data_IF_491927906476
#
_entry.id   IF_491927906476
#
_cell.length_a   1.000
_cell.length_b   1.000
_cell.length_c   1.000
_cell.angle_alpha   90.00
_cell.angle_beta   90.00
_cell.angle_gamma   90.00
#
_symmetry.space_group_name_H-M   'P 1'
#
loop_
_entity.id
_entity.type
_entity.pdbx_description
1 polymer ?
#
# COMPACT_ATOMS: atom_id res chain seq x y z
N UNK A 1 1.31 27.91 -4.21
CA UNK A 1 0.75 27.10 -3.81
C UNK A 1 1.65 25.37 -2.92
N UNK A 2 2.14 25.48 -2.04
CA UNK A 2 2.73 24.46 -1.41
C UNK A 2 2.08 23.53 -1.17
N UNK A 3 1.72 22.32 -1.40
CA UNK A 3 1.43 21.04 -1.71
C UNK A 3 1.72 20.39 -0.26
N UNK A 4 1.15 20.26 1.00
CA UNK A 4 1.31 19.51 2.20
C UNK A 4 1.22 18.06 1.65
N UNK A 5 2.44 17.58 1.19
CA UNK A 5 2.83 16.52 0.93
C UNK A 5 2.63 15.50 2.55
N UNK A 6 2.15 14.37 2.76
CA UNK A 6 1.89 13.71 3.97
C UNK A 6 3.56 13.31 3.99
N UNK A 7 4.04 12.53 4.54
CA UNK A 7 5.78 12.19 5.05
C UNK A 7 5.57 11.00 4.36
N UNK A 8 4.55 10.00 3.69
CA UNK A 8 4.93 9.17 2.84
C UNK A 8 4.91 9.54 1.32
N UNK A 9 4.13 10.86 0.98
CA UNK A 9 4.06 11.38 -0.05
C UNK A 9 5.49 12.34 -0.26
N UNK A 10 5.84 12.95 0.49
CA UNK A 10 6.95 13.26 0.45
C UNK A 10 8.60 12.49 0.43
N UNK A 11 8.61 11.51 1.17
CA UNK A 11 9.31 10.33 0.71
C UNK A 11 9.13 9.67 -0.54
N UNK A 12 8.47 9.27 -1.07
CA UNK A 12 7.92 9.03 -2.73
C UNK A 12 8.16 9.79 -3.76
N UNK A 13 7.80 11.47 -3.15
CA UNK A 13 8.78 12.05 -4.35
C UNK A 13 10.19 12.58 -3.95
N UNK A 14 10.90 12.19 -2.97
CA UNK A 14 12.31 12.11 -2.56
C UNK A 14 12.75 10.45 -3.32
N UNK A 15 12.09 9.00 -3.11
CA UNK A 15 12.63 8.39 -3.24
C UNK A 15 11.91 7.01 -4.19
N UNK A 16 11.34 7.47 -5.55
CA UNK A 16 9.81 6.76 -5.70
C UNK A 16 9.79 5.53 -5.72
N UNK A 17 10.58 4.94 -6.16
CA UNK A 17 10.89 3.44 -6.48
C UNK A 17 11.77 2.97 -4.73
N UNK A 18 12.19 2.77 -4.14
CA UNK A 18 12.82 2.79 -2.71
C UNK A 18 11.48 2.83 -2.17
N UNK A 19 10.76 3.76 -1.83
CA UNK A 19 9.88 3.64 -0.63
C UNK A 19 8.46 3.08 -1.45
N UNK A 20 8.02 2.92 -2.34
CA UNK A 20 7.02 2.13 -3.17
C UNK A 20 7.69 0.57 -2.88
N UNK A 21 8.88 -0.10 -2.55
CA UNK A 21 9.02 -1.15 -2.91
C UNK A 21 9.26 -1.31 -1.00
N UNK A 22 9.23 -0.66 -0.12
CA UNK A 22 9.22 -1.14 1.20
C UNK A 22 7.79 -0.74 1.59
N UNK A 23 7.30 0.14 1.05
CA UNK A 23 5.48 0.28 1.74
C UNK A 23 4.94 -1.15 0.96
N UNK A 24 4.89 -1.60 -0.51
CA UNK A 24 5.04 -2.57 -0.84
C UNK A 24 4.87 -4.05 -0.46
N UNK A 25 6.07 -3.99 0.04
CA UNK A 25 7.06 -5.50 1.14
C UNK A 25 5.88 -5.20 2.50
N UNK A 26 5.58 -4.49 3.11
CA UNK A 26 4.47 -3.97 3.61
C UNK A 26 3.76 -4.54 3.81
N UNK A 27 2.81 -4.12 2.90
CA UNK A 27 1.33 -4.54 2.51
C UNK A 27 1.20 -6.15 1.84
N UNK A 28 2.25 -6.53 1.32
CA UNK A 28 2.31 -7.73 1.09
C UNK A 28 2.31 -8.74 2.32
N UNK A 29 3.45 -8.58 3.10
CA UNK A 29 3.44 -9.30 4.55
C UNK A 29 2.10 -9.19 5.19
N UNK A 30 1.20 -7.54 5.26
CA UNK A 30 0.13 -7.67 5.94
C UNK A 30 -0.79 -8.51 5.35
N UNK A 31 -1.04 -8.58 3.99
CA UNK A 31 -2.05 -9.31 3.30
C UNK A 31 -1.81 -10.93 3.68
N UNK A 32 -1.05 -11.50 3.20
CA UNK A 32 -0.36 -12.55 3.74
C UNK A 32 -0.40 -12.88 5.33
N UNK A 33 -0.46 -12.49 6.25
CA UNK A 33 -0.87 -12.59 7.61
C UNK A 33 -2.35 -12.86 7.67
N UNK A 34 -2.93 -11.64 7.05
CA UNK A 34 -4.88 -11.61 7.24
C UNK A 34 -5.07 -12.87 6.05
N UNK A 35 -4.79 -13.19 5.57
CA UNK A 35 -4.63 -14.72 4.62
C UNK A 35 -4.53 -16.00 5.60
N UNK A 36 -3.90 -16.34 6.33
CA UNK A 36 -3.75 -17.09 7.10
C UNK A 36 -4.47 -16.83 8.46
N UNK A 37 -4.98 -15.66 9.02
CA UNK A 37 -5.87 -15.49 9.58
C UNK A 37 -7.29 -15.59 9.30
N UNK A 38 -7.22 -15.74 7.94
CA UNK A 38 -8.68 -16.08 7.16
C UNK A 38 -8.86 -17.53 7.74
N UNK A 39 -8.05 -18.50 7.33
CA UNK A 39 -8.09 -19.37 6.97
C UNK A 39 -8.15 -20.41 8.63
N UNK A 40 -8.28 -19.53 9.68
CA UNK A 40 -8.61 -20.50 11.18
C UNK A 40 -10.32 -19.82 11.63
N UNK A 41 -10.32 -21.03 12.06
CA UNK A 41 -11.74 -20.86 13.13
C UNK A 41 -12.09 -19.92 13.37
N UNK A 42 -12.31 -18.48 12.99
CA UNK A 42 -12.84 -17.21 13.97
C UNK A 42 -14.05 -16.93 13.66
N UNK A 43 -14.83 -16.22 14.82
CA UNK A 43 -15.82 -16.30 14.59
C UNK A 43 -16.45 -15.02 13.64
N UNK A 44 -17.83 -15.26 13.14
CA UNK A 44 -18.51 -14.40 12.56
C UNK A 44 -17.61 -12.70 12.05
N UNK A 45 -18.20 -12.03 13.35
CA UNK A 45 -17.36 -10.61 13.77
C UNK A 45 -15.74 -10.89 13.27
N UNK A 46 -15.25 -11.23 13.68
CA UNK A 46 -13.96 -11.70 13.47
C UNK A 46 -13.45 -11.50 11.67
N UNK A 47 -14.16 -12.94 11.42
CA UNK A 47 -14.21 -12.78 10.04
C UNK A 47 -14.57 -11.25 8.96
N UNK A 48 -15.50 -10.84 9.69
CA UNK A 48 -16.01 -9.75 8.78
C UNK A 48 -14.85 -8.65 9.24
N UNK A 49 -14.33 -8.52 10.31
CA UNK A 49 -13.31 -7.85 10.74
C UNK A 49 -12.25 -7.73 9.79
N UNK A 50 -11.56 -9.32 9.81
CA UNK A 50 -10.27 -9.57 9.15
C UNK A 50 -10.34 -9.32 7.35
N UNK A 51 -11.35 -9.62 6.84
CA UNK A 51 -12.16 -8.94 5.34
C UNK A 51 -11.54 -7.47 5.03
N UNK A 52 -12.49 -6.78 5.76
CA UNK A 52 -12.83 -5.26 5.63
C UNK A 52 -11.13 -4.92 5.99
N UNK A 53 -10.23 -5.79 6.91
CA UNK A 53 -9.31 -5.42 6.99
C UNK A 53 -8.14 -5.66 5.95
N UNK A 54 -8.18 -6.84 4.85
CA UNK A 54 -8.00 -7.20 4.02
C UNK A 54 -7.90 -6.11 2.99
N UNK A 55 -9.24 -5.88 2.97
CA UNK A 55 -9.94 -5.11 1.58
C UNK A 55 -9.17 -3.77 1.66
N UNK A 56 -9.21 -3.07 3.03
CA UNK A 56 -8.01 -1.86 2.84
C UNK A 56 -6.70 -2.05 2.86
N UNK A 57 -6.12 -3.40 3.14
CA UNK A 57 -4.52 -3.72 2.78
C UNK A 57 -4.57 -3.13 1.22
N UNK A 58 -5.64 -4.16 0.08
CA UNK A 58 -5.40 -3.66 -1.24
C UNK A 58 -6.10 -2.68 -1.71
N UNK A 59 -7.16 -2.29 -1.04
CA UNK A 59 -7.17 -0.20 -1.25
C UNK A 59 -6.02 0.31 -1.07
N UNK A 60 -4.68 0.10 -0.47
CA UNK A 60 -3.85 0.94 -0.05
C UNK A 60 -2.61 0.12 -1.06
N UNK A 61 -2.69 -0.79 -1.43
CA UNK A 61 -1.67 -1.26 -2.48
C UNK A 61 -2.28 -0.42 -3.74
N UNK A 62 -3.12 -0.27 -4.26
CA UNK A 62 -3.66 0.66 -5.47
C UNK A 62 -3.64 1.56 -5.12
N UNK A 63 -3.83 2.85 -4.24
CA UNK A 63 -2.96 3.86 -4.11
C UNK A 63 -1.95 3.65 -4.15
N UNK A 64 -0.92 2.92 -3.43
CA UNK A 64 0.43 2.96 -4.07
C UNK A 64 1.07 3.30 -5.01
N UNK A 65 0.22 1.81 -6.02
CA UNK A 65 0.74 1.87 -7.28
C UNK A 65 0.06 2.84 -8.46
N UNK A 66 -1.21 3.73 -7.95
CA UNK A 66 -1.06 4.84 -8.63
C UNK A 66 -0.38 5.86 -8.23
N UNK A 67 0.16 6.09 -7.25
CA UNK A 67 1.14 7.67 -6.84
C UNK A 67 2.70 7.23 -7.47
N UNK A 68 2.44 5.57 -7.61
CA UNK A 68 3.98 5.24 -7.78
C UNK A 68 4.43 5.47 -9.91
N UNK A 69 3.26 4.97 -10.12
CA UNK A 69 2.93 5.59 -11.82
C UNK A 69 2.65 6.63 -11.70
N UNK A 70 2.24 8.27 -11.25
CA UNK A 70 2.59 9.20 -11.50
C UNK A 70 3.57 9.71 -11.18
N UNK A 71 4.44 9.75 -10.26
CA UNK A 71 5.95 9.65 -10.12
C UNK A 71 7.02 9.23 -11.24
N UNK A 72 6.44 7.97 -11.79
CA UNK A 72 7.68 7.18 -12.43
C UNK A 72 7.59 7.87 -13.89
N UNK A 73 6.05 8.34 -14.58
CA UNK A 73 5.42 9.33 -15.51
C UNK A 73 5.65 11.00 -15.49
N UNK A 74 5.71 11.32 -14.27
CA UNK A 74 6.36 12.84 -13.83
C UNK A 74 7.94 12.96 -13.85
N UNK A 75 8.80 12.12 -13.17
CA UNK A 75 10.12 12.24 -13.21
C UNK A 75 11.18 11.08 -13.60
N UNK A 76 10.22 10.02 -14.33
CA UNK A 76 11.01 9.02 -15.11
C UNK A 76 11.86 9.79 -16.33
N UNK A 77 13.10 10.04 -16.08
CA UNK A 77 13.95 10.08 -17.50
C UNK A 77 13.27 9.47 -18.11
N UNK A 78 12.90 9.84 -19.52
CA UNK A 78 12.39 9.46 -20.90
C UNK A 78 14.00 8.43 -20.92
N UNK A 79 14.11 7.55 -21.57
CA UNK A 79 15.09 6.36 -22.42
C UNK A 79 15.67 7.13 -23.08
#
# INVERSE_FOLDING_TARGET
MTIHLTRIEDALAASPHAISRDVGAQLDAASKTLDTALRAPLTPAQHAQALAQKQAVCAAGAILESITRRYSTSYGKAP
#
